data_IF_662995357565
#
_entry.id   IF_662995357565
#
_cell.length_a   1.000
_cell.length_b   1.000
_cell.length_c   1.000
_cell.angle_alpha   90.00
_cell.angle_beta   90.00
_cell.angle_gamma   90.00
#
_symmetry.space_group_name_H-M   'P 1'
#
loop_
_entity.id
_entity.type
_entity.pdbx_description
1 polymer ?
#
# COMPACT_ATOMS: atom_id res chain seq x y z
N UNK A 1 -1.60 -8.99 5.23
CA UNK A 1 -2.93 -9.91 4.68
C UNK A 1 -2.96 -10.95 3.79
N UNK A 2 -2.87 -12.47 4.50
CA UNK A 2 -2.90 -13.90 3.38
C UNK A 2 -4.08 -13.66 3.85
N UNK A 3 -4.97 -14.45 2.05
CA UNK A 3 -6.23 -14.31 1.85
C UNK A 3 -6.30 -15.87 1.05
N UNK A 4 -7.11 -16.23 0.78
CA UNK A 4 -7.37 -17.56 0.55
C UNK A 4 -6.74 -17.50 -0.91
N UNK A 5 -7.22 -16.42 -1.59
CA UNK A 5 -6.40 -16.11 -3.09
C UNK A 5 -5.77 -15.39 -3.42
N UNK A 6 -5.26 -14.89 -2.46
CA UNK A 6 -4.55 -13.64 -2.46
C UNK A 6 -3.64 -12.98 -1.40
N UNK A 7 -2.61 -12.33 -1.37
CA UNK A 7 -1.41 -11.57 -0.72
C UNK A 7 -1.92 -9.74 -0.55
N UNK A 8 -2.00 -9.49 0.26
CA UNK A 8 -2.18 -7.80 0.04
C UNK A 8 -1.34 -7.24 1.29
N UNK A 9 -0.34 -6.22 0.18
CA UNK A 9 0.89 -5.76 1.91
C UNK A 9 -0.41 -4.12 1.65
N UNK A 10 -0.22 -3.78 3.19
CA UNK A 10 -0.90 -2.67 3.38
C UNK A 10 0.25 -1.40 4.30
N UNK A 11 0.30 -0.40 3.21
CA UNK A 11 0.81 0.42 4.25
C UNK A 11 0.08 1.76 4.37
N UNK A 12 0.07 2.20 6.01
CA UNK A 12 -0.68 3.64 6.04
C UNK A 12 0.20 4.53 6.24
N UNK A 13 -0.25 5.51 5.66
CA UNK A 13 1.09 7.26 5.74
C UNK A 13 0.11 7.92 6.00
N UNK A 14 0.62 9.03 7.63
CA UNK A 14 0.09 10.10 8.00
C UNK A 14 1.03 11.02 7.27
N UNK A 15 0.16 12.08 6.32
CA UNK A 15 0.63 13.24 5.64
C UNK A 15 0.24 14.58 6.14
N UNK A 16 0.70 15.72 6.32
CA UNK A 16 0.33 16.35 6.22
C UNK A 16 0.22 17.66 4.92
N UNK A 17 -1.29 18.50 4.71
CA UNK A 17 -1.92 18.84 3.74
C UNK A 17 -2.84 17.74 3.70
N UNK A 18 -3.98 18.57 2.49
CA UNK A 18 -5.32 17.81 2.30
C UNK A 18 -4.78 17.47 1.26
N UNK A 19 -4.13 16.90 0.22
CA UNK A 19 -4.14 16.31 -1.26
C UNK A 19 -3.19 15.20 -1.22
N UNK A 20 -3.60 13.89 -1.55
CA UNK A 20 -2.29 13.00 -1.47
C UNK A 20 -0.96 12.94 -1.88
N UNK A 21 0.06 12.15 -1.78
CA UNK A 21 1.59 12.16 -2.26
C UNK A 21 1.55 11.25 -3.08
N UNK A 22 1.07 9.97 -2.53
CA UNK A 22 1.84 8.84 -3.28
C UNK A 22 2.73 8.34 -2.75
N UNK A 23 3.26 9.09 -1.44
CA UNK A 23 4.39 8.34 -0.72
C UNK A 23 4.11 7.01 -0.14
N UNK A 24 2.60 6.42 -0.06
CA UNK A 24 2.62 5.30 0.62
C UNK A 24 3.01 4.09 -0.24
N UNK A 25 2.42 4.18 -1.18
CA UNK A 25 2.56 2.98 -2.34
C UNK A 25 4.31 3.16 -3.10
N UNK A 26 4.35 4.46 -3.26
CA UNK A 26 6.06 4.46 -3.58
C UNK A 26 6.85 3.79 -2.54
N UNK A 27 6.68 4.22 -0.83
CA UNK A 27 7.31 3.49 0.11
C UNK A 27 6.98 2.22 0.03
N UNK A 28 6.04 1.13 -0.45
CA UNK A 28 5.64 -0.09 -0.88
C UNK A 28 6.44 -0.66 -1.48
N UNK A 29 6.36 -0.22 -2.90
CA UNK A 29 7.05 -0.52 -4.16
C UNK A 29 8.82 -0.37 -3.62
N UNK A 30 9.41 0.49 -2.95
CA UNK A 30 10.71 0.91 -2.91
C UNK A 30 11.36 -0.17 -1.63
N UNK A 31 10.43 -1.19 -0.56
CA UNK A 31 10.94 -1.86 0.30
C UNK A 31 10.58 -3.38 -0.15
N UNK A 32 10.43 -3.21 -1.30
CA UNK A 32 10.13 -5.06 -2.28
C UNK A 32 9.34 -5.67 -1.26
N UNK A 33 8.36 -5.67 -0.80
CA UNK A 33 7.78 -6.44 0.58
C UNK A 33 6.83 -7.56 -0.60
N UNK A 34 6.69 -7.52 -1.74
CA UNK A 34 6.60 -8.42 -2.44
C UNK A 34 7.04 -9.69 -2.79
N UNK A 35 8.36 -9.55 -2.44
CA UNK A 35 9.56 -10.43 -2.82
C UNK A 35 9.56 -11.25 -1.56
N UNK A 36 9.34 -11.25 -0.56
CA UNK A 36 8.98 -12.11 0.02
C UNK A 36 7.58 -13.61 -0.03
N UNK A 37 6.72 -12.94 -0.68
CA UNK A 37 5.68 -13.28 -1.23
C UNK A 37 5.93 -14.33 -2.54
N UNK A 38 6.80 -14.41 -3.44
CA UNK A 38 6.94 -14.59 -4.62
C UNK A 38 7.16 -16.28 -4.45
N UNK A 39 7.30 -17.12 -3.51
CA UNK A 39 7.20 -18.47 -3.38
C UNK A 39 6.16 -19.05 -3.05
N UNK A 40 5.00 -18.11 -2.79
CA UNK A 40 3.55 -18.37 -2.33
C UNK A 40 2.43 -18.47 -3.45
N UNK A 41 2.72 -17.96 -4.99
CA UNK A 41 2.18 -18.47 -5.93
C UNK A 41 1.01 -17.85 -6.18
N UNK A 42 0.60 -17.31 -5.52
CA UNK A 42 -0.64 -16.33 -5.13
C UNK A 42 -0.50 -14.79 -5.65
N UNK A 43 -0.89 -14.23 -6.24
CA UNK A 43 -1.11 -12.92 -6.80
C UNK A 43 -0.89 -11.74 -5.46
N UNK A 44 0.07 -10.89 -5.44
CA UNK A 44 0.55 -10.30 -4.36
C UNK A 44 -0.02 -8.89 -5.02
N UNK A 45 -0.73 -7.75 -3.86
CA UNK A 45 -1.46 -6.85 -3.84
C UNK A 45 -0.54 -5.94 -2.70
N UNK A 46 -0.21 -4.64 -3.72
CA UNK A 46 0.01 -3.57 -2.57
C UNK A 46 -0.59 -2.51 -2.41
N UNK A 47 -1.26 -2.21 -1.45
CA UNK A 47 -1.97 -0.85 -1.04
C UNK A 47 -1.27 0.00 -0.21
N UNK A 48 -1.14 1.20 -0.80
CA UNK A 48 -0.90 2.40 0.23
C UNK A 48 -1.97 3.46 0.20
N UNK A 49 -2.38 3.48 1.37
CA UNK A 49 -2.99 4.22 1.91
C UNK A 49 -2.57 5.83 2.81
N UNK A 50 -3.67 7.16 2.39
CA UNK A 50 -2.82 8.19 3.09
C UNK A 50 -3.98 8.59 3.65
N UNK A 51 -3.85 9.17 5.19
CA UNK A 51 -4.12 9.64 5.66
C UNK A 51 -3.95 11.28 6.31
N UNK A 52 -4.40 12.31 6.41
CA UNK A 52 -4.48 13.39 6.51
C UNK A 52 -5.33 13.90 8.00
N UNK A 53 -3.53 14.51 8.84
CA UNK A 53 -4.00 14.96 9.98
C UNK A 53 -4.53 16.22 9.86
N UNK A 54 -4.85 17.37 8.66
CA UNK A 54 -5.19 18.39 8.89
C UNK A 54 -7.03 17.85 8.08
N UNK A 55 -7.70 16.81 7.62
CA UNK A 55 -8.67 16.28 7.36
C UNK A 55 -9.31 15.92 8.35
N UNK A 56 -8.45 15.38 8.75
CA UNK A 56 -8.82 13.70 10.00
C UNK A 56 -9.27 12.84 8.95
N UNK A 57 -9.03 12.71 7.74
CA UNK A 57 -9.51 11.56 6.92
C UNK A 57 -8.87 11.12 6.09
N UNK A 58 -9.03 10.17 5.06
CA UNK A 58 -8.16 9.22 4.25
C UNK A 58 -8.91 10.64 3.16
N UNK A 59 -7.26 10.99 2.40
CA UNK A 59 -6.62 11.75 1.53
C UNK A 59 -6.69 11.10 0.16
N UNK A 60 -6.16 10.09 -0.15
CA UNK A 60 -5.84 9.26 -1.14
C UNK A 60 -5.79 7.54 -0.87
N UNK A 61 -5.85 6.78 -1.65
CA UNK A 61 -5.23 5.72 -1.73
C UNK A 61 -4.57 5.16 -3.36
N UNK A 62 -3.95 4.21 -3.05
CA UNK A 62 -3.25 3.74 -4.71
C UNK A 62 -2.86 2.15 -4.24
N UNK A 63 -2.84 1.83 -5.53
CA UNK A 63 -2.51 0.09 -5.60
C UNK A 63 -1.73 -0.23 -6.54
N UNK A 64 -1.46 -1.46 -6.78
CA UNK A 64 -0.36 -2.15 -7.54
C UNK A 64 -0.11 -3.39 -7.32
N UNK A 65 -0.96 -4.77 -8.50
CA UNK A 65 -0.67 -5.62 -8.75
C UNK A 65 1.11 -6.15 -9.02
N UNK A 66 1.72 -6.91 -8.29
CA UNK A 66 2.82 -7.39 -8.21
C UNK A 66 3.09 -8.78 -8.36
N UNK A 67 3.97 -9.62 -9.51
CA UNK A 67 4.30 -10.63 -10.04
C UNK A 67 5.37 -10.97 -9.34
#
# INVERSE_FOLDING_TARGET
MKLDAAIVVIEFKRIAGKEPTGEAIAQLKARGYADKYRADGRPVYLLGVEFSADVRNIVGWDWVAVG
#
